data_IF_391651349023
#
_entry.id   IF_391651349023
#
_cell.length_a   1.000
_cell.length_b   1.000
_cell.length_c   1.000
_cell.angle_alpha   90.00
_cell.angle_beta   90.00
_cell.angle_gamma   90.00
#
_symmetry.space_group_name_H-M   'P 1'
#
loop_
_entity.id
_entity.type
_entity.pdbx_description
1 polymer ?
#
# COMPACT_ATOMS: atom_id res chain seq x y z
N UNK A 1 -18.23 2.85 -31.04
CA UNK A 1 -18.47 3.67 -29.88
C UNK A 1 -19.59 4.70 -30.47
N UNK A 2 -20.62 4.35 -29.59
CA UNK A 2 -21.64 5.45 -29.79
C UNK A 2 -22.64 5.62 -28.67
N UNK A 3 -23.16 6.23 -28.25
CA UNK A 3 -24.76 6.45 -27.07
C UNK A 3 -24.29 7.78 -26.18
N UNK A 4 -23.21 8.44 -25.98
CA UNK A 4 -23.59 9.48 -25.05
C UNK A 4 -23.72 10.93 -25.27
N UNK A 5 -24.38 11.61 -26.18
CA UNK A 5 -24.92 12.32 -26.49
C UNK A 5 -26.22 12.74 -27.49
N UNK A 6 -27.66 12.15 -26.75
CA UNK A 6 -29.16 12.29 -27.68
C UNK A 6 -30.00 12.85 -26.54
N UNK A 7 -30.92 14.08 -26.69
CA UNK A 7 -31.79 14.42 -25.64
C UNK A 7 -30.94 15.22 -24.38
N UNK A 8 -31.39 16.70 -24.42
CA UNK A 8 -32.42 17.15 -24.87
C UNK A 8 -33.18 18.60 -24.36
N UNK A 9 -32.76 19.99 -23.86
CA UNK A 9 -33.24 20.67 -23.82
C UNK A 9 -32.84 21.79 -24.91
N UNK A 10 -34.17 22.58 -25.29
CA UNK A 10 -34.82 23.69 -26.00
C UNK A 10 -34.61 25.09 -25.01
N UNK A 11 -34.06 26.17 -25.02
CA UNK A 11 -34.74 26.86 -24.58
C UNK A 11 -34.13 28.08 -25.21
N UNK A 12 -35.01 28.61 -26.02
CA UNK A 12 -34.72 29.72 -26.58
C UNK A 12 -34.74 31.21 -25.56
N UNK A 13 -34.20 31.93 -25.17
CA UNK A 13 -34.56 33.20 -25.12
C UNK A 13 -32.98 34.21 -25.24
N UNK A 14 -33.47 34.94 -26.72
CA UNK A 14 -32.66 36.14 -26.67
C UNK A 14 -32.77 37.18 -25.49
N UNK A 15 -31.87 38.12 -25.21
CA UNK A 15 -32.28 39.36 -24.61
C UNK A 15 -30.43 40.02 -24.60
N UNK A 16 -30.09 40.74 -25.37
CA UNK A 16 -29.91 41.89 -25.81
C UNK A 16 -29.88 42.81 -24.21
N UNK A 17 -28.45 43.25 -23.83
CA UNK A 17 -27.85 44.41 -23.06
C UNK A 17 -26.72 44.71 -23.37
N UNK A 18 -26.64 46.44 -23.33
CA UNK A 18 -26.08 47.10 -23.55
C UNK A 18 -24.88 47.28 -22.61
N UNK A 19 -23.36 47.41 -22.73
CA UNK A 19 -21.99 48.12 -22.47
C UNK A 19 -22.34 48.46 -21.52
N UNK A 20 -21.61 47.59 -20.26
CA UNK A 20 -20.34 48.22 -18.99
C UNK A 20 -18.90 47.76 -18.93
N UNK A 21 -18.28 48.34 -19.07
CA UNK A 21 -16.47 48.20 -18.42
C UNK A 21 -16.61 48.33 -17.09
N UNK A 22 -16.69 47.39 -16.28
CA UNK A 22 -16.36 47.59 -14.80
C UNK A 22 -14.90 46.71 -15.09
N UNK A 23 -14.05 47.96 -14.28
CA UNK A 23 -12.37 47.79 -14.27
C UNK A 23 -12.37 47.19 -13.21
N UNK A 24 -11.91 45.56 -13.49
CA UNK A 24 -11.59 44.73 -12.36
C UNK A 24 -9.94 44.92 -11.44
N UNK A 25 -9.88 45.55 -10.85
CA UNK A 25 -8.52 45.60 -9.78
C UNK A 25 -8.07 44.19 -9.36
N UNK A 26 -7.07 44.02 -9.82
CA UNK A 26 -6.19 42.57 -9.94
C UNK A 26 -5.87 42.30 -8.19
N UNK A 27 -6.35 41.23 -7.35
CA UNK A 27 -6.52 40.65 -6.20
C UNK A 27 -5.33 40.44 -6.10
N UNK A 28 -4.42 41.01 -4.64
CA UNK A 28 -3.16 40.90 -3.47
C UNK A 28 -2.88 39.71 -3.76
N UNK A 29 -1.64 39.05 -4.41
CA UNK A 29 -1.59 37.70 -4.21
C UNK A 29 -0.77 38.34 -2.55
N UNK A 30 -2.30 37.10 -1.70
CA UNK A 30 -0.94 36.44 -0.22
C UNK A 30 -0.38 35.15 -0.57
N UNK A 31 1.18 35.76 -0.81
CA UNK A 31 1.95 34.73 0.15
C UNK A 31 1.52 33.47 0.82
N UNK A 32 1.03 32.77 0.89
CA UNK A 32 0.88 31.67 1.87
C UNK A 32 2.47 30.71 1.82
N UNK A 33 2.98 31.00 3.05
CA UNK A 33 3.92 30.28 2.87
C UNK A 33 4.04 29.04 2.65
N UNK A 34 4.66 28.18 1.91
CA UNK A 34 4.64 26.45 2.03
C UNK A 34 5.46 26.08 2.79
N UNK A 35 5.96 25.99 3.54
CA UNK A 35 6.17 25.21 4.55
C UNK A 35 5.83 23.88 4.80
N UNK A 36 5.09 23.30 3.20
CA UNK A 36 4.58 21.70 3.12
C UNK A 36 5.95 20.65 2.94
N UNK A 37 6.79 20.55 4.06
CA UNK A 37 7.31 19.69 3.64
C UNK A 37 6.90 18.15 2.83
N UNK A 38 7.49 18.72 1.61
CA UNK A 38 6.66 17.55 0.17
C UNK A 38 6.80 15.98 0.64
N UNK A 39 6.09 15.37 1.43
CA UNK A 39 5.74 13.79 1.55
C UNK A 39 5.54 13.18 0.76
N UNK A 40 6.44 13.36 -0.43
CA UNK A 40 6.25 12.64 -1.45
C UNK A 40 6.09 10.84 -1.55
N UNK A 41 4.84 10.51 -1.47
CA UNK A 41 4.35 8.77 -1.24
C UNK A 41 5.26 8.04 -2.02
N UNK A 42 6.15 7.81 -1.49
CA UNK A 42 6.99 6.83 -2.45
C UNK A 42 6.36 5.58 -2.41
N UNK A 43 5.94 5.51 -3.82
CA UNK A 43 5.34 4.40 -4.45
C UNK A 43 6.13 3.02 -4.57
N UNK A 44 6.30 2.42 -3.61
CA UNK A 44 7.19 1.22 -3.44
C UNK A 44 6.54 0.13 -4.54
N UNK A 45 7.26 -0.53 -5.52
CA UNK A 45 6.64 -1.39 -6.14
C UNK A 45 5.65 -2.64 -5.21
N UNK A 46 5.23 -3.39 -5.96
CA UNK A 46 4.32 -4.58 -6.11
C UNK A 46 5.07 -5.34 -5.18
N UNK A 47 6.59 -5.97 -5.52
CA UNK A 47 7.36 -6.52 -4.66
C UNK A 47 7.75 -6.22 -3.38
N UNK A 48 8.74 -4.80 -3.83
CA UNK A 48 9.26 -4.39 -2.60
C UNK A 48 8.00 -4.32 -1.24
N UNK A 49 6.43 -3.66 -1.73
CA UNK A 49 5.53 -4.03 -0.28
C UNK A 49 5.30 -5.25 0.04
N UNK A 50 5.74 -6.44 -0.64
CA UNK A 50 4.77 -7.64 -0.40
C UNK A 50 6.47 -8.23 0.45
N UNK A 51 7.48 -7.87 -0.16
CA UNK A 51 8.93 -8.36 0.76
C UNK A 51 9.06 -7.36 1.71
N UNK A 52 8.60 -6.14 2.08
CA UNK A 52 8.55 -5.63 3.55
C UNK A 52 7.44 -6.18 4.32
N UNK A 53 6.32 -6.57 3.86
CA UNK A 53 5.56 -7.29 4.64
C UNK A 53 5.67 -8.98 5.24
N UNK A 54 6.51 -9.08 3.98
CA UNK A 54 7.41 -10.66 4.70
C UNK A 54 7.95 -10.50 5.46
N UNK A 55 8.90 -9.88 5.57
CA UNK A 55 9.92 -8.77 6.29
C UNK A 55 10.22 -8.86 7.85
N UNK A 56 8.79 -7.97 7.82
CA UNK A 56 8.57 -7.02 9.10
C UNK A 56 7.54 -8.55 10.40
N UNK A 57 6.89 -8.99 9.58
CA UNK A 57 6.36 -10.45 10.19
C UNK A 57 7.28 -11.19 10.98
N UNK A 58 8.34 -11.80 9.91
CA UNK A 58 9.00 -12.42 10.49
C UNK A 58 10.01 -11.57 11.46
N UNK A 59 10.45 -10.44 11.51
CA UNK A 59 10.92 -9.84 12.74
C UNK A 59 10.31 -9.90 13.95
N UNK A 60 8.72 -9.96 13.30
CA UNK A 60 7.72 -10.12 14.73
C UNK A 60 8.16 -11.67 15.44
N UNK A 61 8.05 -12.49 14.38
CA UNK A 61 8.29 -14.15 15.26
C UNK A 61 9.71 -14.30 15.49
N UNK A 62 10.53 -13.71 15.54
CA UNK A 62 11.89 -13.37 16.17
C UNK A 62 11.74 -12.72 17.60
N UNK A 63 11.02 -11.87 17.44
CA UNK A 63 10.46 -11.17 18.78
C UNK A 63 10.21 -11.81 19.71
N UNK A 64 8.66 -12.55 19.57
CA UNK A 64 7.63 -13.52 19.47
C UNK A 64 8.72 -14.45 20.38
N UNK A 65 9.09 -14.82 19.80
CA UNK A 65 10.34 -16.30 19.83
C UNK A 65 11.15 -15.90 21.15
N UNK A 66 12.07 -14.96 21.07
CA UNK A 66 13.05 -14.64 22.35
C UNK A 66 11.97 -14.45 23.53
N UNK A 67 11.07 -14.06 23.57
CA UNK A 67 10.18 -13.13 24.46
C UNK A 67 9.37 -14.92 25.21
N UNK A 68 9.47 -15.85 24.13
CA UNK A 68 9.13 -17.31 23.94
C UNK A 68 6.86 -17.37 24.84
N UNK A 69 6.52 -16.14 23.51
CA UNK A 69 5.00 -16.12 23.87
C UNK A 69 4.56 -16.51 22.50
N UNK A 70 4.07 -17.80 22.75
CA UNK A 70 3.78 -18.84 22.04
C UNK A 70 2.05 -18.50 21.01
N UNK A 71 1.38 -17.62 21.75
CA UNK A 71 -0.08 -17.13 21.28
C UNK A 71 0.27 -16.23 20.27
N UNK A 72 1.21 -15.03 20.39
CA UNK A 72 1.16 -14.35 19.69
C UNK A 72 2.65 -14.67 18.39
N UNK A 73 3.26 -15.81 18.56
CA UNK A 73 4.20 -16.35 17.71
C UNK A 73 3.41 -16.84 16.54
N UNK A 74 1.89 -17.56 17.16
CA UNK A 74 1.60 -18.13 16.34
C UNK A 74 0.85 -17.17 15.58
N UNK A 75 0.04 -16.48 15.85
CA UNK A 75 -0.81 -15.31 15.35
C UNK A 75 0.04 -14.73 14.14
N UNK A 76 1.19 -14.26 14.27
CA UNK A 76 2.03 -13.38 13.14
C UNK A 76 2.80 -14.81 12.48
N UNK A 77 2.62 -16.24 12.70
CA UNK A 77 2.69 -17.14 11.75
C UNK A 77 1.70 -17.26 10.47
N UNK A 78 0.09 -17.03 11.27
CA UNK A 78 -0.71 -17.04 10.53
C UNK A 78 -0.69 -16.04 9.51
N UNK A 79 -0.35 -14.97 10.19
CA UNK A 79 -0.26 -13.58 8.97
C UNK A 79 0.98 -13.41 8.42
N UNK A 80 2.19 -14.17 8.75
CA UNK A 80 3.33 -14.41 7.55
C UNK A 80 2.25 -15.60 6.04
N UNK A 81 1.77 -16.38 6.54
CA UNK A 81 1.22 -17.58 5.40
C UNK A 81 0.19 -16.80 5.03
N UNK A 82 -0.26 -15.60 5.65
CA UNK A 82 -1.48 -14.96 4.64
C UNK A 82 -0.62 -14.29 3.83
N UNK A 83 0.29 -13.42 4.77
CA UNK A 83 1.08 -12.56 3.42
C UNK A 83 2.07 -13.16 2.44
N UNK A 84 2.25 -14.16 2.52
CA UNK A 84 3.13 -15.37 1.43
C UNK A 84 2.35 -15.46 0.12
N UNK A 85 1.36 -15.86 0.89
CA UNK A 85 -0.09 -16.24 -0.28
C UNK A 85 -0.17 -15.04 -1.32
N UNK A 86 -0.24 -13.47 -0.69
CA UNK A 86 -0.47 -12.60 -1.51
C UNK A 86 0.71 -12.04 -2.22
N UNK A 87 2.04 -12.47 -1.86
CA UNK A 87 3.42 -12.63 -2.17
C UNK A 87 3.49 -13.61 -3.07
N UNK A 88 2.97 -14.96 -3.46
CA UNK A 88 2.98 -15.80 -4.45
C UNK A 88 2.87 -15.23 -5.97
N UNK A 89 1.48 -14.52 -6.26
CA UNK A 89 1.89 -13.97 -7.94
C UNK A 89 3.01 -13.03 -8.20
N UNK A 90 3.32 -12.84 -7.70
CA UNK A 90 4.59 -11.57 -7.43
C UNK A 90 5.82 -12.31 -7.25
N UNK A 91 6.08 -13.36 -6.96
CA UNK A 91 6.89 -14.03 -6.62
C UNK A 91 7.28 -15.05 -8.16
N UNK A 92 5.84 -15.60 -8.48
CA UNK A 92 5.98 -16.78 -9.78
C UNK A 92 6.44 -15.49 -10.92
N UNK A 93 6.23 -14.34 -11.14
CA UNK A 93 6.51 -13.24 -12.01
C UNK A 93 7.97 -12.53 -12.23
N UNK A 94 8.53 -12.39 -10.79
CA UNK A 94 10.15 -11.89 -10.67
C UNK A 94 10.95 -12.82 -10.42
N UNK A 95 10.67 -13.89 -9.75
CA UNK A 95 11.84 -14.52 -9.17
C UNK A 95 11.70 -16.03 -9.97
N UNK A 96 11.29 -16.25 -10.85
CA UNK A 96 10.37 -17.56 -11.83
C UNK A 96 10.06 -18.96 -10.61
N UNK A 97 9.47 -18.13 -10.00
CA UNK A 97 8.55 -18.87 -8.87
C UNK A 97 9.77 -19.44 -8.10
N UNK A 98 10.62 -18.58 -7.88
CA UNK A 98 11.56 -19.27 -6.89
C UNK A 98 11.22 -18.98 -5.50
N UNK A 99 11.21 -19.63 -4.52
CA UNK A 99 10.59 -18.95 -2.99
C UNK A 99 11.66 -18.42 -2.33
N UNK A 100 12.04 -17.42 -1.72
CA UNK A 100 12.33 -16.48 -0.94
C UNK A 100 13.82 -16.91 -0.16
N UNK A 101 14.88 -16.91 0.03
CA UNK A 101 15.46 -17.71 1.13
C UNK A 101 15.24 -17.21 2.49
N UNK A 102 14.71 -15.92 2.62
CA UNK A 102 14.55 -15.90 4.06
C UNK A 102 13.53 -15.84 4.56
N UNK A 103 12.22 -16.47 3.71
CA UNK A 103 10.80 -17.22 4.30
C UNK A 103 11.28 -18.32 4.32
N UNK A 104 11.93 -19.09 3.99
CA UNK A 104 12.44 -20.67 4.38
C UNK A 104 13.18 -20.95 5.59
N UNK A 105 14.16 -20.01 5.71
CA UNK A 105 14.62 -19.90 6.87
C UNK A 105 13.79 -19.31 8.17
N UNK A 106 12.80 -18.14 7.82
CA UNK A 106 12.12 -18.18 9.28
C UNK A 106 11.11 -19.70 9.74
N UNK A 107 11.24 -20.47 8.07
CA UNK A 107 10.25 -21.37 8.74
C UNK A 107 11.08 -22.93 9.42
N UNK A 108 12.33 -22.81 9.07
CA UNK A 108 13.19 -23.50 9.86
C UNK A 108 13.35 -23.14 11.09
N UNK A 109 13.82 -21.68 10.93
CA UNK A 109 13.85 -21.69 12.82
C UNK A 109 13.10 -21.79 13.57
N UNK A 110 11.69 -21.46 13.23
CA UNK A 110 10.43 -21.58 14.06
C UNK A 110 10.27 -23.22 14.55
N UNK A 111 10.66 -24.21 13.60
CA UNK A 111 10.06 -25.54 13.53
C UNK A 111 11.21 -26.00 14.88
N UNK A 112 12.59 -26.10 14.26
CA UNK A 112 13.87 -25.98 15.56
C UNK A 112 13.63 -25.80 16.82
N UNK A 113 12.86 -24.79 16.88
CA UNK A 113 12.68 -23.92 18.17
C UNK A 113 11.19 -25.32 18.76
N UNK A 114 10.40 -25.15 17.79
CA UNK A 114 9.20 -26.06 18.62
C UNK A 114 9.60 -27.65 18.98
N UNK A 115 10.39 -28.06 18.14
CA UNK A 115 11.40 -29.32 18.30
C UNK A 115 12.04 -29.23 19.53
N UNK A 116 12.80 -28.56 19.49
CA UNK A 116 13.90 -28.29 20.99
C UNK A 116 12.37 -28.35 22.01
N UNK A 117 11.52 -27.73 22.06
CA UNK A 117 10.80 -27.28 23.42
C UNK A 117 10.12 -28.85 23.79
N UNK A 118 9.80 -29.70 22.21
CA UNK A 118 9.17 -30.97 22.49
C UNK A 118 9.87 -32.09 23.08
N UNK A 119 11.21 -31.35 23.14
CA UNK A 119 12.31 -32.80 23.33
C UNK A 119 13.25 -32.47 25.49
N UNK A 120 12.34 -31.38 25.65
CA UNK A 120 12.55 -31.28 27.32
C UNK A 120 11.35 -30.87 27.48
#
# INVERSE_FOLDING_TARGET
MSRFFATGSDSESESSSEEEQVVRAPPTTFTFSDDEEDTKRVVRSAKEKRYEELTNNIKQIRNFKKIKDMSSMLNSFEELMRAYQKALPVIIKEENGMTPKFYLRCLVEVEDFITQKKKK
#
